data_IF_631765138779
#
_entry.id   IF_631765138779
#
_cell.length_a   1.000
_cell.length_b   1.000
_cell.length_c   1.000
_cell.angle_alpha   90.00
_cell.angle_beta   90.00
_cell.angle_gamma   90.00
#
_symmetry.space_group_name_H-M   'P 1'
#
loop_
_entity.id
_entity.type
_entity.pdbx_description
1 polymer ?
#
# COMPACT_ATOMS: atom_id res chain seq x y z
N UNK A 1 19.45 12.97 -22.45
CA UNK A 1 17.44 12.72 -22.55
C UNK A 1 17.20 11.27 -22.48
N UNK A 2 16.48 11.23 -20.76
CA UNK A 2 16.05 10.06 -20.90
C UNK A 2 15.07 9.52 -21.43
N UNK A 3 14.78 8.41 -22.05
CA UNK A 3 14.03 7.92 -22.82
C UNK A 3 13.06 7.34 -21.65
N UNK A 4 11.31 7.95 -21.97
CA UNK A 4 10.39 8.23 -20.99
C UNK A 4 9.99 6.55 -21.34
N UNK A 5 10.35 5.96 -19.35
CA UNK A 5 9.84 5.13 -19.01
C UNK A 5 8.68 4.11 -19.21
N UNK A 6 7.93 3.81 -20.54
CA UNK A 6 6.73 3.86 -20.67
C UNK A 6 5.91 2.59 -20.38
N UNK A 7 5.28 2.38 -19.41
CA UNK A 7 4.01 0.95 -18.85
C UNK A 7 3.81 0.78 -20.10
N UNK A 8 3.37 -0.66 -20.49
CA UNK A 8 2.07 -1.18 -20.86
C UNK A 8 0.67 -0.86 -20.71
N UNK A 9 -0.15 -0.81 -21.32
CA UNK A 9 -1.23 -0.11 -20.60
C UNK A 9 -1.74 -1.53 -19.82
N UNK A 10 -1.77 -2.66 -19.88
CA UNK A 10 -1.61 -3.64 -19.07
C UNK A 10 -1.20 -3.06 -17.99
N UNK A 11 0.06 -3.07 -17.49
CA UNK A 11 1.15 -2.52 -16.62
C UNK A 11 0.17 -1.30 -15.44
N UNK A 12 -0.04 -0.52 -16.16
CA UNK A 12 -0.84 0.80 -15.60
C UNK A 12 -1.81 0.12 -15.01
N UNK A 13 -3.00 -0.58 -16.03
CA UNK A 13 -4.33 -1.01 -15.54
C UNK A 13 -4.00 -1.86 -13.87
N UNK A 14 -2.74 -2.54 -13.73
CA UNK A 14 -2.50 -3.64 -12.81
C UNK A 14 -2.23 -2.77 -11.32
N UNK A 15 -1.41 -1.63 -11.70
CA UNK A 15 -1.04 -0.80 -10.87
C UNK A 15 -2.32 0.14 -10.04
N UNK A 16 -3.02 0.27 -11.21
CA UNK A 16 -4.11 1.00 -10.91
C UNK A 16 -4.95 0.54 -9.86
N UNK A 17 -5.02 -0.75 -10.40
CA UNK A 17 -6.17 -2.03 -9.59
C UNK A 17 -5.45 -2.31 -7.85
N UNK A 18 -3.85 -2.15 -7.96
CA UNK A 18 -3.52 -2.33 -6.85
C UNK A 18 -3.28 -1.30 -6.14
N UNK A 19 -2.94 -0.01 -6.30
CA UNK A 19 -3.44 0.93 -5.94
C UNK A 19 -4.67 1.49 -5.39
N UNK A 20 -5.82 1.28 -6.08
CA UNK A 20 -7.17 0.89 -5.70
C UNK A 20 -7.26 -0.03 -4.26
N UNK A 21 -7.21 -1.43 -4.23
CA UNK A 21 -6.89 -2.18 -2.91
C UNK A 21 -6.04 -1.70 -2.05
N UNK A 22 -5.36 -1.81 -2.46
CA UNK A 22 -4.50 -0.75 -0.97
C UNK A 22 -5.05 0.08 -0.41
N UNK A 23 -5.67 1.23 -0.95
CA UNK A 23 -6.55 2.31 -0.67
C UNK A 23 -7.82 1.76 0.54
N UNK A 24 -8.39 1.08 -0.51
CA UNK A 24 -9.52 0.62 0.01
C UNK A 24 -9.53 -0.13 1.37
N UNK A 25 -8.47 -1.00 1.42
CA UNK A 25 -7.54 -1.81 2.89
C UNK A 25 -7.49 -0.64 3.56
N UNK A 26 -6.85 0.53 3.36
CA UNK A 26 -6.62 1.89 4.40
C UNK A 26 -7.95 2.32 4.55
N UNK A 27 -8.78 2.65 3.67
CA UNK A 27 -10.43 3.24 4.01
C UNK A 27 -11.25 2.38 4.73
N UNK A 28 -11.38 1.12 4.64
CA UNK A 28 -11.60 0.18 5.35
C UNK A 28 -11.32 -0.06 6.80
N UNK A 29 -10.06 0.24 7.26
CA UNK A 29 -9.99 0.46 8.64
C UNK A 29 -10.26 2.22 9.18
N UNK A 30 -9.50 2.80 8.46
CA UNK A 30 -10.46 4.24 8.88
C UNK A 30 -11.85 4.57 9.32
N UNK A 31 -12.72 3.72 8.13
CA UNK A 31 -14.12 3.69 8.74
C UNK A 31 -14.42 2.97 9.92
N UNK A 32 -13.83 1.37 9.82
CA UNK A 32 -13.98 0.81 11.52
C UNK A 32 -13.37 1.64 12.48
N UNK A 33 -11.87 2.28 12.46
CA UNK A 33 -12.02 3.45 14.17
C UNK A 33 -13.40 4.36 13.78
N UNK A 34 -13.14 5.17 12.94
CA UNK A 34 -14.22 5.95 12.83
C UNK A 34 -15.76 5.88 14.02
N UNK A 35 -16.39 4.27 13.03
CA UNK A 35 -17.10 4.26 13.47
C UNK A 35 -17.25 3.32 15.36
N UNK A 36 -16.22 3.13 15.68
CA UNK A 36 -15.95 3.40 16.85
C UNK A 36 -15.55 4.22 17.99
N UNK A 37 -15.18 5.25 17.56
CA UNK A 37 -15.11 6.42 18.29
C UNK A 37 -16.46 6.85 18.27
N UNK A 38 -16.14 7.55 19.74
CA UNK A 38 -17.69 8.55 20.28
C UNK A 38 -17.45 10.08 19.84
N UNK A 39 -16.34 10.54 19.26
CA UNK A 39 -15.59 11.60 18.45
C UNK A 39 -14.38 11.17 17.38
N UNK A 40 -15.13 11.87 15.98
CA UNK A 40 -13.92 11.99 14.94
C UNK A 40 -13.05 12.70 15.76
N UNK A 41 -13.14 13.54 16.50
CA UNK A 41 -12.14 14.59 17.54
C UNK A 41 -11.46 13.60 17.84
N UNK A 42 -11.35 12.45 18.64
CA UNK A 42 -10.57 11.52 19.32
C UNK A 42 -9.36 10.78 18.43
N UNK A 43 -10.55 10.15 16.95
CA UNK A 43 -9.40 10.06 16.53
C UNK A 43 -8.25 10.52 15.68
N UNK A 44 -8.34 12.03 15.14
CA UNK A 44 -7.63 12.90 14.79
C UNK A 44 -6.66 13.18 15.90
N UNK A 45 -6.65 13.53 16.84
CA UNK A 45 -5.91 13.68 18.27
C UNK A 45 -4.71 12.41 18.03
N UNK A 46 -5.52 11.69 17.85
CA UNK A 46 -4.77 9.97 18.21
C UNK A 46 -3.53 10.00 16.80
N UNK A 47 -4.24 10.13 15.88
CA UNK A 47 -3.47 10.98 14.28
C UNK A 47 -2.28 12.00 14.83
N UNK A 48 -2.57 12.59 15.36
CA UNK A 48 -1.71 13.52 15.92
C UNK A 48 -0.81 13.33 16.98
N UNK A 49 -0.61 12.10 16.91
CA UNK A 49 0.55 11.42 18.61
C UNK A 49 0.00 11.78 19.74
N UNK A 50 -1.16 12.33 20.25
CA UNK A 50 -1.85 12.31 21.28
C UNK A 50 -2.49 10.58 22.10
N UNK A 51 -2.15 10.27 22.70
CA UNK A 51 -2.83 8.97 23.44
C UNK A 51 -3.93 9.55 23.94
N UNK A 52 -4.37 9.69 23.16
CA UNK A 52 -6.11 9.76 23.43
C UNK A 52 -6.99 8.07 23.53
N UNK A 53 -6.87 7.78 25.26
CA UNK A 53 -7.97 6.67 25.35
C UNK A 53 -9.23 6.54 24.81
N UNK A 54 -9.60 6.53 23.53
CA UNK A 54 -10.79 6.37 23.38
C UNK A 54 -11.12 5.46 24.09
N UNK A 55 -12.16 5.42 24.84
CA UNK A 55 -13.06 5.25 26.33
C UNK A 55 -13.55 4.22 25.57
N UNK A 56 -13.89 3.71 23.90
CA UNK A 56 -14.29 2.53 23.44
C UNK A 56 -13.64 1.74 22.77
N UNK A 57 -12.33 2.18 22.82
CA UNK A 57 -11.35 0.69 22.02
C UNK A 57 -10.21 0.55 21.09
N UNK A 58 -9.38 -0.36 20.80
CA UNK A 58 -8.49 -0.30 19.99
C UNK A 58 -8.62 0.28 18.90
N UNK A 59 -7.67 1.58 18.27
CA UNK A 59 -7.66 1.86 16.85
C UNK A 59 -6.96 0.96 16.28
N UNK A 60 -7.22 0.65 15.33
CA UNK A 60 -6.43 -0.20 14.04
C UNK A 60 -5.59 0.84 12.85
N UNK A 61 -6.03 2.39 12.73
CA UNK A 61 -5.82 3.31 12.15
C UNK A 61 -4.69 3.91 12.27
N UNK A 62 -3.88 4.75 11.47
CA UNK A 62 -3.09 5.81 12.09
C UNK A 62 -3.16 6.74 11.39
N UNK A 63 -2.58 7.99 11.29
CA UNK A 63 -2.20 9.21 10.63
C UNK A 63 -1.78 8.63 9.09
N UNK A 64 -0.46 7.23 9.38
CA UNK A 64 -0.02 7.18 8.23
C UNK A 64 -0.79 6.05 7.27
N UNK A 65 -2.06 5.57 7.84
CA UNK A 65 -2.72 5.05 6.74
C UNK A 65 -4.07 5.68 5.79
N UNK A 66 -4.00 6.87 6.54
CA UNK A 66 -4.81 8.44 5.51
C UNK A 66 -3.48 8.99 4.04
N UNK A 67 -2.59 8.96 4.80
CA UNK A 67 -1.22 9.27 4.02
C UNK A 67 -1.32 8.57 2.54
N UNK A 68 -1.08 7.35 3.25
CA UNK A 68 -1.77 6.06 2.25
C UNK A 68 -2.07 6.49 1.40
N UNK A 69 -3.37 6.18 1.77
CA UNK A 69 -4.24 6.13 1.03
C UNK A 69 -4.57 7.29 0.28
N UNK A 70 -4.10 8.65 0.41
CA UNK A 70 -4.20 9.58 -0.71
C UNK A 70 -3.27 9.18 -1.30
N UNK A 71 -1.70 8.91 -1.08
CA UNK A 71 -1.12 8.47 -2.06
C UNK A 71 -1.15 7.65 -2.94
N UNK A 72 -1.88 6.33 -2.43
CA UNK A 72 -2.10 5.42 -3.09
C UNK A 72 -3.73 5.84 -4.06
N UNK A 73 -4.21 6.83 -4.13
CA UNK A 73 -5.47 7.67 -5.06
C UNK A 73 -4.68 8.05 -5.84
N UNK A 74 -3.71 8.92 -5.38
CA UNK A 74 -2.93 10.16 -6.72
C UNK A 74 -1.95 9.34 -7.92
N UNK A 75 -1.30 8.00 -6.95
CA UNK A 75 -0.64 7.24 -7.71
C UNK A 75 -1.63 6.73 -8.79
N UNK A 76 -2.42 6.01 -8.16
CA UNK A 76 -3.37 5.36 -9.22
C UNK A 76 -3.99 6.18 -10.16
N UNK A 77 -4.44 7.46 -9.87
CA UNK A 77 -4.91 8.15 -10.84
C UNK A 77 -4.07 8.67 -12.27
N UNK A 78 -2.42 8.79 -11.26
CA UNK A 78 -1.48 9.06 -12.15
C UNK A 78 -1.45 7.74 -13.51
N UNK A 79 -1.08 6.74 -12.69
CA UNK A 79 -1.17 5.22 -13.60
C UNK A 79 -2.11 5.28 -14.60
N UNK A 80 -3.44 5.67 -14.22
CA UNK A 80 -4.39 5.57 -15.52
C UNK A 80 -4.51 7.07 -16.69
N UNK A 81 -3.89 8.27 -16.41
CA UNK A 81 -3.39 9.28 -16.77
C UNK A 81 -2.13 9.24 -17.80
N UNK A 82 -1.20 8.75 -16.72
CA UNK A 82 0.41 9.20 -17.59
C UNK A 82 1.24 7.62 -17.71
N UNK A 83 1.17 7.35 -19.63
CA UNK A 83 2.40 6.07 -18.94
C UNK A 83 3.62 6.41 -18.32
N UNK A 84 4.45 7.24 -17.97
CA UNK A 84 5.09 7.58 -17.39
C UNK A 84 5.22 7.40 -16.37
N UNK A 85 4.19 6.66 -15.53
CA UNK A 85 3.94 6.58 -13.98
C UNK A 85 4.37 5.52 -13.55
N UNK A 86 5.55 4.76 -13.56
CA UNK A 86 5.91 3.52 -13.51
C UNK A 86 6.91 3.76 -12.44
N UNK A 87 7.71 4.93 -12.34
CA UNK A 87 8.45 5.33 -11.52
C UNK A 87 7.42 5.88 -9.85
N UNK A 88 6.37 6.51 -10.24
CA UNK A 88 5.43 6.56 -8.99
C UNK A 88 5.05 5.07 -8.32
N UNK A 89 4.63 4.14 -9.39
CA UNK A 89 4.58 3.22 -8.88
C UNK A 89 5.70 1.82 -8.27
N UNK A 90 6.57 2.38 -8.71
CA UNK A 90 7.53 1.89 -7.67
C UNK A 90 8.01 2.50 -6.42
N UNK A 91 7.37 3.67 -6.43
CA UNK A 91 7.97 4.00 -5.12
C UNK A 91 6.71 3.86 -3.86
N UNK A 92 5.57 3.95 -4.14
CA UNK A 92 4.34 3.45 -3.14
C UNK A 92 4.96 2.22 -3.14
N UNK A 93 5.01 1.34 -4.29
CA UNK A 93 5.25 -0.20 -3.50
C UNK A 93 6.42 -0.10 -2.56
N UNK A 94 7.66 0.45 -2.55
CA UNK A 94 8.53 0.41 -1.57
C UNK A 94 8.36 1.11 -0.29
N UNK A 95 7.69 2.15 -0.42
CA UNK A 95 6.88 2.86 0.96
C UNK A 95 6.48 2.10 1.65
N UNK A 96 5.00 0.73 0.78
CA UNK A 96 4.50 0.22 0.98
C UNK A 96 5.02 -0.94 2.03
N UNK A 97 5.95 -1.64 1.43
CA UNK A 97 6.52 -2.36 1.94
C UNK A 97 7.16 -2.25 3.36
N UNK A 98 8.25 -0.91 3.30
CA UNK A 98 8.70 -0.34 4.00
C UNK A 98 8.26 0.15 5.49
N UNK A 99 6.88 0.45 5.09
CA UNK A 99 5.50 0.81 6.35
C UNK A 99 5.16 -0.87 6.67
N UNK A 100 4.65 -1.47 6.13
CA UNK A 100 4.04 -2.73 6.40
C UNK A 100 4.90 -3.91 6.92
N UNK A 101 6.46 -4.07 6.81
CA UNK A 101 7.34 -5.05 6.89
C UNK A 101 7.49 -4.90 8.89
N UNK A 102 7.42 -3.64 9.38
CA UNK A 102 7.47 -3.46 10.76
C UNK A 102 5.81 -3.69 11.85
N UNK A 103 4.93 -3.12 10.85
CA UNK A 103 3.52 -3.37 11.44
C UNK A 103 3.12 -4.95 11.24
N UNK A 104 4.33 -5.67 10.54
CA UNK A 104 3.57 -7.16 10.54
C UNK A 104 4.30 -7.95 11.76
N UNK A 105 5.73 -7.53 11.81
CA UNK A 105 6.86 -7.75 12.92
C UNK A 105 6.04 -7.79 14.23
N UNK A 106 5.34 -6.51 14.26
CA UNK A 106 5.00 -5.93 15.82
C UNK A 106 3.62 -6.92 15.93
N UNK A 107 2.85 -7.41 14.94
CA UNK A 107 1.67 -7.72 15.12
C UNK A 107 2.12 -9.53 15.32
N UNK A 108 3.26 -9.65 15.16
CA UNK A 108 3.59 -11.40 15.44
C UNK A 108 4.13 -11.00 16.40
N UNK A 109 4.31 -10.23 17.36
CA UNK A 109 5.38 -10.40 18.30
C UNK A 109 4.89 -10.38 19.71
N UNK A 110 5.76 -10.91 20.52
CA UNK A 110 4.66 -11.80 21.92
C UNK A 110 4.60 -10.67 22.80
N UNK A 111 5.07 -9.26 22.85
CA UNK A 111 4.84 -8.24 23.58
C UNK A 111 3.38 -7.08 23.04
N UNK A 112 3.04 -7.49 22.07
CA UNK A 112 1.69 -7.54 21.83
C UNK A 112 0.58 -8.48 22.62
N UNK A 113 0.07 -8.21 23.48
CA UNK A 113 -0.56 -9.55 24.37
C UNK A 113 -1.60 -8.31 25.04
N UNK A 114 -3.24 -8.90 24.75
CA UNK A 114 -4.25 -8.56 24.96
C UNK A 114 -5.16 -7.96 23.70
N UNK A 115 -4.75 -7.73 22.85
CA UNK A 115 -5.67 -7.56 21.32
C UNK A 115 -6.26 -8.65 20.80
N UNK A 116 -7.69 -8.36 20.84
CA UNK A 116 -8.53 -9.66 20.36
C UNK A 116 -8.16 -10.18 18.83
N UNK A 117 -8.04 -11.68 19.39
CA UNK A 117 -8.15 -12.75 18.55
C UNK A 117 -8.41 -12.53 16.88
N UNK A 118 -9.83 -12.09 16.80
CA UNK A 118 -10.10 -11.90 15.42
C UNK A 118 -9.83 -10.47 14.98
N UNK A 119 -9.34 -9.44 15.50
CA UNK A 119 -9.16 -7.87 15.24
C UNK A 119 -7.19 -8.34 15.00
N UNK A 120 -6.58 -8.76 15.85
CA UNK A 120 -4.92 -9.54 15.35
C UNK A 120 -5.38 -9.95 14.01
N UNK A 121 -6.11 -11.39 14.03
CA UNK A 121 -6.21 -11.73 12.22
C UNK A 121 -6.31 -11.14 11.36
N UNK A 122 -7.21 -10.21 11.44
CA UNK A 122 -7.90 -9.50 10.24
C UNK A 122 -7.05 -7.98 10.21
N UNK A 123 -5.78 -7.52 11.09
CA UNK A 123 -4.79 -6.99 11.37
C UNK A 123 -3.73 -7.91 10.00
N UNK A 124 -3.36 -8.65 10.87
CA UNK A 124 -2.61 -9.80 10.03
C UNK A 124 -2.68 -10.15 9.05
N UNK A 125 -4.00 -10.64 8.10
CA UNK A 125 -4.33 -11.06 6.85
C UNK A 125 -4.10 -9.74 6.02
N UNK A 126 -4.53 -8.29 6.55
CA UNK A 126 -4.50 -7.19 5.57
C UNK A 126 -3.39 -6.71 5.62
N UNK A 127 -2.21 -6.56 6.47
CA UNK A 127 -1.20 -6.65 6.12
C UNK A 127 -0.04 -6.98 5.46
N UNK A 128 -0.31 -8.51 5.30
CA UNK A 128 -0.05 -8.87 4.52
C UNK A 128 -0.20 -9.07 3.04
N UNK A 129 -1.70 -9.13 2.87
CA UNK A 129 -2.21 -8.36 1.49
C UNK A 129 -1.57 -7.47 1.24
N UNK A 130 -1.36 -6.15 1.65
CA UNK A 130 -0.77 -5.12 1.61
C UNK A 130 0.73 -5.31 1.14
N UNK A 131 1.56 -6.09 1.72
CA UNK A 131 2.50 -6.11 1.47
C UNK A 131 3.08 -7.21 0.04
N UNK A 132 2.13 -8.33 0.06
CA UNK A 132 2.10 -9.26 -1.18
C UNK A 132 2.00 -8.18 -2.35
N UNK A 133 0.71 -7.20 -1.97
CA UNK A 133 0.48 -6.60 -3.39
C UNK A 133 1.20 -5.72 -4.16
N UNK A 134 2.01 -5.11 -3.25
CA UNK A 134 3.09 -4.04 -3.18
C UNK A 134 4.45 -4.97 -3.84
N UNK A 135 5.17 -6.41 -3.32
CA UNK A 135 5.61 -7.18 -4.06
C UNK A 135 5.21 -7.53 -5.13
N UNK A 136 4.62 -8.27 -5.58
CA UNK A 136 3.50 -7.83 -6.67
C UNK A 136 4.05 -7.19 -7.85
N UNK A 137 3.69 -5.77 -7.29
CA UNK A 137 3.75 -4.48 -8.50
C UNK A 137 5.02 -4.15 -8.37
N UNK A 138 5.81 -4.26 -7.45
CA UNK A 138 7.38 -4.04 -7.66
C UNK A 138 7.96 -5.07 -8.56
N UNK A 139 7.27 -6.10 -8.96
CA UNK A 139 7.80 -7.33 -9.69
C UNK A 139 7.63 -7.02 -11.45
N UNK A 140 6.02 -6.47 -10.87
CA UNK A 140 5.71 -5.84 -12.90
C UNK A 140 6.39 -4.64 -13.16
N UNK A 141 6.98 -3.48 -11.96
CA UNK A 141 7.57 -2.47 -12.24
C UNK A 141 9.19 -3.10 -13.02
N UNK A 142 9.64 -3.80 -12.19
CA UNK A 142 10.82 -4.19 -12.49
C UNK A 142 10.68 -5.12 -13.58
N UNK A 143 9.90 -5.80 -13.91
CA UNK A 143 10.09 -6.69 -15.16
C UNK A 143 9.69 -5.57 -16.64
N UNK A 144 9.14 -4.53 -16.19
CA UNK A 144 8.96 -3.78 -17.33
C UNK A 144 10.29 -2.62 -17.60
N UNK A 145 11.33 -2.69 -16.70
CA UNK A 145 12.85 -2.05 -16.73
C UNK A 145 13.98 -2.75 -17.58
N UNK A 146 13.52 -4.45 -17.74
CA UNK A 146 14.19 -5.28 -18.55
C UNK A 146 14.52 -5.03 -19.75
N UNK A 147 15.69 -4.27 -20.38
CA UNK A 147 15.44 -4.59 -22.28
C UNK A 147 15.11 -5.47 -23.08
N UNK A 148 14.97 -5.11 -24.04
CA UNK A 148 14.44 -6.81 -24.18
C UNK A 148 15.46 -6.97 -25.65
N UNK A 149 16.92 -7.26 -24.81
CA UNK A 149 18.07 -7.67 -25.21
C UNK A 149 18.11 -8.69 -25.35
N UNK A 150 17.29 -9.88 -27.07
CA UNK A 150 17.80 -11.25 -27.23
C UNK A 150 17.41 -10.37 -28.87
N UNK A 151 19.11 -10.30 -29.70
CA UNK A 151 19.29 -10.21 -31.06
C UNK A 151 18.41 -11.44 -31.63
N UNK A 152 17.89 -11.09 -32.28
CA UNK A 152 17.32 -12.42 -33.33
C UNK A 152 18.48 -13.40 -33.44
N UNK A 153 18.53 -14.56 -34.05
CA UNK A 153 19.40 -15.46 -34.54
C UNK A 153 19.86 -15.07 -35.82
N UNK A 154 21.15 -14.46 -36.00
CA UNK A 154 21.25 -14.19 -37.77
C UNK A 154 21.09 -15.15 -38.39
N UNK A 155 20.48 -14.69 -39.68
CA UNK A 155 20.30 -15.77 -41.04
C UNK A 155 21.42 -15.51 -41.51
N UNK A 156 22.37 -16.71 -41.43
CA UNK A 156 23.34 -16.62 -42.80
C UNK A 156 23.12 -16.53 -44.31
N UNK A 157 23.06 -15.74 -44.42
CA UNK A 157 23.41 -15.37 -46.38
C UNK A 157 24.23 -16.92 -47.26
#
# INVERSE_FOLDING_TARGET
>A
MGQGRILNSGGRLFGALVCAVLGLISLAWIIRDLGKADESSHLWWTWAGLPFRATGGIFGSSLLDLVLLLVYAVVGLTALRSPAAAGALGSVAVVTVAVRLPSLWNLNSDWLQGIPGDLKTRANLSAWAQVVLAGLLLAVVAAARRPADLPPPGRPG
#
